data_IF_804665638374
#
_entry.id   IF_804665638374
#
_cell.length_a   1.000
_cell.length_b   1.000
_cell.length_c   1.000
_cell.angle_alpha   90.00
_cell.angle_beta   90.00
_cell.angle_gamma   90.00
#
_symmetry.space_group_name_H-M   'P 1'
#
loop_
_entity.id
_entity.type
_entity.pdbx_description
1 polymer ?
#
# COMPACT_ATOMS: atom_id res chain seq x y z
N UNK A 1 -26.56 25.69 -7.93
CA UNK A 1 -26.84 26.40 -6.73
C UNK A 1 -25.18 26.32 -5.88
N UNK A 2 -24.87 25.06 -5.41
CA UNK A 2 -23.81 24.65 -4.62
C UNK A 2 -22.61 25.03 -5.41
N UNK A 3 -22.18 24.99 -7.03
CA UNK A 3 -21.00 25.74 -7.50
C UNK A 3 -20.75 27.06 -7.68
N UNK A 4 -22.08 28.01 -7.90
CA UNK A 4 -21.80 29.66 -7.48
C UNK A 4 -22.02 29.86 -6.05
N UNK A 5 -22.40 29.18 -4.93
CA UNK A 5 -21.94 29.57 -3.71
C UNK A 5 -20.63 29.39 -3.69
N UNK A 6 -20.28 27.94 -3.63
CA UNK A 6 -18.53 27.78 -3.62
C UNK A 6 -17.44 29.08 -4.30
N UNK A 7 -17.93 29.52 -5.65
CA UNK A 7 -16.92 30.18 -6.56
C UNK A 7 -17.37 31.49 -5.55
N UNK A 8 -18.31 32.08 -5.18
CA UNK A 8 -18.75 33.55 -4.40
C UNK A 8 -17.99 33.55 -2.67
N UNK A 9 -17.73 32.11 -2.54
CA UNK A 9 -17.23 31.92 -0.82
C UNK A 9 -15.73 32.41 -0.99
N UNK A 10 -14.82 31.50 -2.61
CA UNK A 10 -13.54 31.60 -2.04
C UNK A 10 -13.35 33.36 -3.12
N UNK A 11 -14.08 34.07 -3.57
CA UNK A 11 -13.80 35.21 -4.24
C UNK A 11 -14.19 36.19 -2.99
N UNK A 12 -14.80 35.93 -2.34
CA UNK A 12 -14.84 36.66 -0.82
C UNK A 12 -14.48 36.03 0.46
N UNK A 13 -13.48 35.48 0.16
CA UNK A 13 -12.57 34.85 1.45
C UNK A 13 -13.49 34.42 2.61
N UNK A 14 -14.35 34.33 2.32
CA UNK A 14 -15.45 32.70 3.33
C UNK A 14 -15.19 31.69 2.94
N UNK A 15 -14.29 31.22 4.46
CA UNK A 15 -14.41 29.40 4.33
C UNK A 15 -15.49 29.14 4.99
N UNK A 16 -17.09 29.44 4.68
CA UNK A 16 -18.07 28.80 5.63
C UNK A 16 -18.82 27.86 4.90
N UNK A 17 -18.57 26.94 3.85
CA UNK A 17 -18.61 25.18 3.41
C UNK A 17 -17.69 24.42 4.01
N UNK A 18 -18.09 24.19 5.10
CA UNK A 18 -18.25 22.76 5.69
C UNK A 18 -18.16 22.18 5.20
N UNK A 19 -18.06 21.33 4.35
CA UNK A 19 -18.23 20.24 2.76
C UNK A 19 -18.47 19.22 3.97
N UNK A 20 -19.94 19.03 3.70
CA UNK A 20 -20.68 17.98 4.30
C UNK A 20 -20.86 16.77 3.44
N UNK A 21 -20.56 16.55 2.17
CA UNK A 21 -19.98 15.89 1.36
C UNK A 21 -18.19 15.06 1.81
N UNK A 22 -18.26 13.67 2.07
CA UNK A 22 -16.98 13.18 1.54
C UNK A 22 -16.61 13.06 0.33
N UNK A 23 -16.19 14.04 -0.09
CA UNK A 23 -15.73 14.10 -1.47
C UNK A 23 -14.08 13.05 -0.93
N UNK A 24 -14.14 12.51 -2.35
CA UNK A 24 -12.81 11.63 -2.38
C UNK A 24 -11.82 12.67 -3.59
N UNK A 25 -10.21 12.97 -2.95
CA UNK A 25 -9.71 14.13 -4.05
C UNK A 25 -8.32 13.00 -4.60
N UNK A 26 -8.23 12.65 -5.62
CA UNK A 26 -7.49 11.95 -5.82
C UNK A 26 -6.24 12.19 -6.71
N UNK A 27 -4.64 12.79 -6.22
CA UNK A 27 -3.92 13.47 -6.83
C UNK A 27 -3.00 12.70 -7.18
N UNK A 28 -2.21 12.33 -8.34
CA UNK A 28 -0.81 11.79 -8.85
C UNK A 28 -0.07 12.74 -8.92
N UNK A 29 1.14 12.10 -8.47
CA UNK A 29 2.37 12.96 -8.67
C UNK A 29 3.68 11.94 -8.48
N UNK A 30 4.57 12.36 -9.82
CA UNK A 30 5.52 11.86 -9.89
C UNK A 30 6.87 12.03 -8.19
N UNK A 31 7.72 10.89 -7.94
CA UNK A 31 8.01 10.46 -7.32
C UNK A 31 9.20 11.78 -6.86
N UNK A 32 9.58 11.92 -7.95
CA UNK A 32 11.04 13.06 -8.41
C UNK A 32 10.27 14.23 -8.04
N UNK A 33 8.93 14.77 -8.49
CA UNK A 33 8.18 15.59 -8.15
C UNK A 33 7.85 16.37 -6.58
N UNK A 34 7.69 14.90 -6.05
CA UNK A 34 7.37 15.10 -4.39
C UNK A 34 8.63 15.26 -4.08
N UNK A 35 10.04 14.72 -4.39
CA UNK A 35 11.02 14.96 -3.65
C UNK A 35 11.93 16.11 -3.88
N UNK A 36 11.31 16.99 -4.96
CA UNK A 36 12.13 17.96 -5.66
C UNK A 36 13.14 18.28 -6.19
N UNK A 37 13.03 16.94 -7.03
CA UNK A 37 14.31 16.39 -8.11
C UNK A 37 13.72 16.84 -9.32
N UNK A 38 12.23 17.35 -9.74
CA UNK A 38 11.84 17.32 -10.74
C UNK A 38 10.52 18.88 -9.89
N UNK A 39 10.31 19.29 -10.96
CA UNK A 39 9.32 20.77 -11.61
C UNK A 39 8.02 20.24 -12.25
N UNK A 40 7.95 18.64 -12.15
CA UNK A 40 6.85 18.41 -12.94
C UNK A 40 5.22 18.27 -12.67
N UNK A 41 4.48 18.92 -13.22
CA UNK A 41 3.48 19.27 -12.72
C UNK A 41 2.74 17.68 -12.19
N UNK A 42 1.69 18.09 -11.24
CA UNK A 42 1.28 16.57 -10.78
C UNK A 42 -0.46 16.75 -11.89
N UNK A 43 -1.23 15.66 -11.29
CA UNK A 43 -2.16 15.54 -11.88
C UNK A 43 -3.45 15.08 -10.87
N UNK A 44 -4.76 16.40 -10.88
CA UNK A 44 -5.81 16.60 -9.92
C UNK A 44 -6.73 15.96 -10.33
N UNK A 45 -7.49 14.65 -10.28
CA UNK A 45 -8.39 13.63 -11.00
C UNK A 45 -9.57 14.28 -11.44
N UNK A 46 -10.00 14.37 -12.75
CA UNK A 46 -11.07 15.12 -13.36
C UNK A 46 -10.77 16.86 -13.07
N UNK A 47 -9.98 17.51 -12.99
CA UNK A 47 -9.66 18.88 -13.21
C UNK A 47 -8.06 18.66 -14.20
N UNK A 48 -7.28 18.15 -14.25
CA UNK A 48 -6.37 18.17 -14.93
C UNK A 48 -4.97 18.06 -14.30
N UNK A 49 -3.83 19.16 -14.88
CA UNK A 49 -2.23 19.22 -14.39
C UNK A 49 -2.69 20.35 -13.50
N UNK A 50 -1.89 20.13 -12.13
CA UNK A 50 -1.59 21.09 -10.97
C UNK A 50 -0.11 21.41 -10.67
N UNK A 51 0.25 22.56 -10.56
CA UNK A 51 1.65 22.69 -10.89
C UNK A 51 2.44 22.16 -9.55
N UNK A 52 4.00 21.54 -9.44
CA UNK A 52 4.44 20.93 -8.27
C UNK A 52 4.29 21.36 -6.98
N UNK A 53 4.29 22.98 -6.23
CA UNK A 53 4.48 23.32 -5.54
C UNK A 53 2.81 22.82 -5.16
N UNK A 54 1.71 22.88 -5.79
CA UNK A 54 0.72 22.72 -5.17
C UNK A 54 0.18 21.27 -5.02
N UNK A 55 1.02 20.20 -5.58
CA UNK A 55 0.88 18.84 -5.44
C UNK A 55 1.85 18.58 -4.10
N UNK A 56 2.79 19.29 -3.95
CA UNK A 56 3.77 18.97 -2.49
C UNK A 56 2.79 19.62 -1.37
N UNK A 57 2.45 20.90 -1.66
CA UNK A 57 1.39 21.24 -0.60
C UNK A 57 0.31 20.24 0.04
N UNK A 58 -0.30 19.56 -1.19
CA UNK A 58 -1.58 18.81 -0.82
C UNK A 58 -0.74 17.51 0.07
N UNK A 59 -0.22 17.24 -0.68
CA UNK A 59 0.60 16.15 -0.01
C UNK A 59 1.67 16.00 1.96
N UNK A 60 2.20 17.00 1.74
CA UNK A 60 2.03 17.94 3.18
C UNK A 60 1.27 18.14 4.06
N UNK A 61 0.00 18.86 3.40
CA UNK A 61 -1.18 18.60 4.49
C UNK A 61 -2.20 17.64 4.78
N UNK A 62 -2.11 16.88 4.02
CA UNK A 62 -2.54 15.49 4.48
C UNK A 62 -1.92 14.34 5.03
N UNK A 63 -1.54 14.49 6.03
CA UNK A 63 -1.20 13.41 6.76
C UNK A 63 -1.92 11.82 6.71
N UNK A 64 -3.10 12.03 7.16
CA UNK A 64 -3.76 10.86 6.95
C UNK A 64 -4.75 10.60 5.62
N UNK A 65 -4.01 10.67 4.62
CA UNK A 65 -4.17 10.33 3.30
C UNK A 65 -3.90 9.02 3.22
N UNK A 66 -4.86 8.54 2.42
CA UNK A 66 -3.89 6.62 2.06
C UNK A 66 -3.37 7.61 0.65
N UNK A 67 -2.11 7.03 0.55
CA UNK A 67 -1.09 6.95 -0.12
C UNK A 67 -1.14 5.60 -1.15
N UNK A 68 -1.38 5.51 -2.34
CA UNK A 68 -1.24 5.09 -3.51
C UNK A 68 -0.09 4.84 -3.93
N UNK A 69 1.05 4.13 -4.67
CA UNK A 69 2.10 4.71 -5.06
C UNK A 69 2.23 2.75 -6.60
N UNK A 70 2.50 3.46 -7.36
CA UNK A 70 3.14 2.53 -8.67
C UNK A 70 4.23 2.63 -9.25
N UNK A 71 5.37 1.67 -9.31
CA UNK A 71 6.60 1.55 -9.51
C UNK A 71 6.40 1.17 -11.32
N UNK A 72 6.54 1.98 -11.98
CA UNK A 72 6.69 1.60 -13.56
C UNK A 72 8.06 1.59 -13.95
N UNK A 73 8.24 0.79 -15.01
CA UNK A 73 9.11 0.39 -15.74
C UNK A 73 9.50 2.02 -16.86
N UNK A 74 10.68 2.66 -16.80
CA UNK A 74 10.95 3.70 -17.68
C UNK A 74 10.78 3.38 -19.07
N UNK A 75 11.65 2.38 -19.53
CA UNK A 75 11.44 1.72 -20.85
C UNK A 75 10.29 1.39 -21.74
N UNK A 76 9.42 0.74 -20.46
CA UNK A 76 8.40 0.06 -21.55
C UNK A 76 7.11 0.83 -21.21
N UNK A 77 6.91 1.84 -19.93
CA UNK A 77 5.74 2.77 -19.08
C UNK A 77 4.96 1.81 -18.27
N UNK A 78 5.17 0.20 -18.62
CA UNK A 78 4.18 -0.56 -17.82
C UNK A 78 4.74 -0.62 -16.40
N UNK A 79 3.67 -0.74 -15.24
CA UNK A 79 3.57 -0.88 -14.08
C UNK A 79 4.25 -1.95 -13.73
N UNK A 80 5.44 -2.26 -12.75
CA UNK A 80 5.58 -3.36 -12.27
C UNK A 80 5.53 -4.04 -11.60
N UNK A 81 5.31 -2.75 -10.41
CA UNK A 81 4.30 -3.32 -8.91
C UNK A 81 3.97 -2.01 -8.58
N UNK A 82 2.79 -2.08 -7.03
CA UNK A 82 2.00 -1.21 -7.06
C UNK A 82 1.72 -1.02 -4.94
N UNK A 83 1.14 -0.62 -4.51
CA UNK A 83 1.06 -0.90 -2.76
C UNK A 83 0.16 0.69 -2.53
N UNK A 84 0.06 0.25 -1.08
CA UNK A 84 -0.70 1.41 -0.42
C UNK A 84 0.01 1.24 1.30
N UNK A 85 0.11 3.09 1.37
CA UNK A 85 0.36 3.29 2.88
C UNK A 85 -0.17 2.48 3.99
N UNK A 86 -1.29 2.67 3.60
CA UNK A 86 -2.90 2.15 4.79
C UNK A 86 -2.24 0.46 5.11
N UNK A 87 -2.30 0.72 6.23
CA UNK A 87 -2.32 -1.16 6.88
C UNK A 87 -3.11 -1.74 6.42
N UNK A 88 -4.25 -1.70 6.09
CA UNK A 88 -5.43 -2.87 5.49
C UNK A 88 -5.63 -3.16 4.40
N UNK A 89 -5.22 -4.34 3.88
CA UNK A 89 -4.78 -4.22 2.74
C UNK A 89 -6.67 -4.34 1.99
N UNK A 90 -6.41 -4.23 0.52
CA UNK A 90 -7.93 -3.79 -0.23
C UNK A 90 -8.57 -5.25 -0.50
N UNK A 91 -9.54 -5.38 -1.23
CA UNK A 91 -9.95 -6.33 -1.05
C UNK A 91 -9.57 -7.77 -2.46
N UNK A 92 -9.01 -6.46 -3.44
CA UNK A 92 -7.99 -6.94 -4.62
C UNK A 92 -6.84 -8.15 -3.98
N UNK A 93 -6.08 -6.73 -3.52
CA UNK A 93 -4.99 -7.26 -2.70
C UNK A 93 -5.05 -8.73 -1.85
N UNK A 94 -6.09 -8.36 -1.20
CA UNK A 94 -6.39 -9.93 -0.20
C UNK A 94 -6.84 -10.88 -1.22
N UNK A 95 -7.62 -11.28 -2.08
CA UNK A 95 -7.96 -11.89 -3.17
C UNK A 95 -6.59 -12.57 -3.78
N UNK A 96 -5.56 -11.97 -4.33
CA UNK A 96 -4.33 -12.03 -4.85
C UNK A 96 -4.07 -12.77 -4.00
N UNK A 97 -3.40 -12.30 -2.83
CA UNK A 97 -2.28 -13.05 -1.82
C UNK A 97 -3.00 -14.68 -1.44
N UNK A 98 -4.41 -14.22 -1.45
CA UNK A 98 -4.99 -15.82 -0.66
C UNK A 98 -4.79 -16.83 -2.13
N UNK A 99 -5.33 -16.25 -3.45
CA UNK A 99 -4.90 -17.35 -4.19
C UNK A 99 -3.45 -17.55 -4.57
N UNK A 100 -2.76 -16.79 -4.29
CA UNK A 100 -1.15 -17.14 -4.47
C UNK A 100 -0.90 -17.79 -3.09
N UNK A 101 -1.09 -17.86 -2.16
CA UNK A 101 -0.81 -18.82 -1.07
C UNK A 101 -2.64 -19.66 0.04
N UNK A 102 -3.01 -20.59 -0.50
CA UNK A 102 -3.84 -20.76 -0.29
C UNK A 102 -3.86 -21.28 1.42
N UNK A 103 -3.07 -21.66 1.64
CA UNK A 103 -3.11 -21.78 3.21
C UNK A 103 -1.35 -21.13 3.82
N UNK A 104 -1.85 -20.90 5.18
CA UNK A 104 -0.82 -20.30 6.00
C UNK A 104 0.45 -20.84 5.39
N UNK A 105 1.44 -19.77 5.43
CA UNK A 105 2.97 -20.08 4.98
C UNK A 105 3.78 -20.76 5.96
N UNK A 106 3.33 -20.60 6.94
CA UNK A 106 4.64 -21.08 7.68
C UNK A 106 4.72 -23.03 7.63
N UNK A 107 5.59 -23.26 8.21
CA UNK A 107 6.21 -24.75 7.35
C UNK A 107 5.35 -25.98 8.18
N UNK A 108 4.62 -26.93 7.29
CA UNK A 108 3.65 -27.51 7.20
C UNK A 108 2.14 -27.05 8.15
N UNK A 109 1.94 -25.72 7.87
CA UNK A 109 0.84 -25.54 8.30
C UNK A 109 -0.55 -25.60 7.33
N UNK A 110 -1.81 -26.39 7.13
CA UNK A 110 -2.53 -26.30 6.39
C UNK A 110 -3.59 -25.61 6.72
N UNK A 111 -3.56 -24.36 7.29
CA UNK A 111 -4.91 -23.22 7.56
C UNK A 111 -5.21 -22.41 6.54
N UNK A 112 -6.80 -22.39 6.30
CA UNK A 112 -6.83 -22.09 4.76
C UNK A 112 -6.51 -20.23 5.10
N UNK A 113 -5.82 -19.65 3.81
CA UNK A 113 -5.60 -18.08 4.13
C UNK A 113 -6.71 -17.08 4.04
N UNK A 114 -8.10 -17.73 3.81
CA UNK A 114 -8.97 -16.75 4.36
C UNK A 114 -9.44 -16.87 5.49
N UNK A 115 -8.97 -17.89 6.70
CA UNK A 115 -9.21 -17.69 7.87
C UNK A 115 -7.90 -17.38 8.31
N UNK A 116 -6.80 -16.92 7.59
CA UNK A 116 -5.72 -16.23 8.21
C UNK A 116 -5.68 -14.93 8.47
N UNK A 117 -4.81 -14.12 9.00
CA UNK A 117 -4.81 -12.82 8.70
C UNK A 117 -3.35 -12.35 7.55
N UNK A 118 -3.47 -11.38 6.60
CA UNK A 118 -2.21 -11.25 5.90
C UNK A 118 -1.40 -10.07 6.46
N UNK A 119 -0.54 -10.90 7.13
CA UNK A 119 0.17 -9.91 7.73
C UNK A 119 1.51 -9.38 7.19
N UNK A 120 2.23 -8.41 6.97
CA UNK A 120 3.39 -7.95 6.78
C UNK A 120 4.88 -8.30 6.48
N UNK A 121 5.09 -9.05 5.87
CA UNK A 121 7.05 -9.61 5.89
C UNK A 121 7.59 -8.47 6.40
N UNK A 122 7.93 -7.20 5.64
CA UNK A 122 8.58 -5.74 6.05
C UNK A 122 7.44 -4.96 6.76
N UNK A 123 7.24 -4.62 8.27
CA UNK A 123 6.26 -4.30 9.15
C UNK A 123 6.18 -2.66 8.42
N UNK A 124 4.84 -2.23 9.01
CA UNK A 124 4.72 -0.75 8.23
C UNK A 124 5.50 0.34 8.82
N UNK A 125 5.56 0.32 10.18
CA UNK A 125 6.27 0.81 11.18
C UNK A 125 7.72 0.89 10.33
N UNK A 126 8.10 0.34 10.04
CA UNK A 126 9.63 -0.06 9.06
C UNK A 126 9.82 0.59 7.10
N UNK A 127 8.37 0.79 7.35
CA UNK A 127 7.81 1.47 5.81
C UNK A 127 7.74 0.24 4.63
N UNK A 128 7.04 -0.91 5.59
CA UNK A 128 6.76 -1.63 4.77
C UNK A 128 5.48 -1.75 3.96
N UNK A 129 5.22 -1.60 2.48
CA UNK A 129 4.16 -1.04 1.97
C UNK A 129 2.88 -2.67 2.20
N UNK A 130 2.04 -1.88 2.60
CA UNK A 130 0.74 -2.98 1.90
C UNK A 130 0.82 -3.40 0.60
N UNK A 131 1.72 -4.37 0.15
CA UNK A 131 1.32 -4.45 -1.25
C UNK A 131 1.06 -6.44 -1.31
N UNK A 132 1.04 -6.88 -2.49
CA UNK A 132 0.34 -8.72 -2.84
C UNK A 132 2.19 -9.09 -2.20
N UNK A 133 3.43 -8.22 -2.63
CA UNK A 133 4.24 -9.14 -2.30
C UNK A 133 5.18 -9.53 -1.26
N UNK A 134 4.31 -7.99 -0.06
CA UNK A 134 5.07 -7.80 1.13
C UNK A 134 4.07 -8.91 2.07
N UNK A 135 2.66 -8.82 1.62
CA UNK A 135 2.17 -9.45 2.50
C UNK A 135 1.84 -11.02 2.13
N UNK A 136 1.71 -12.02 3.47
CA UNK A 136 1.45 -13.40 3.39
C UNK A 136 0.89 -13.49 4.87
N UNK A 137 -0.14 -14.75 4.13
CA UNK A 137 -1.03 -15.52 5.28
C UNK A 137 -0.84 -15.83 6.39
N UNK A 138 -0.82 -15.80 7.30
CA UNK A 138 -0.20 -16.10 8.75
C UNK A 138 -1.68 -16.57 9.96
N UNK A 139 -1.84 -17.85 9.91
CA UNK A 139 -2.58 -18.57 11.06
C UNK A 139 -2.46 -17.47 12.34
N UNK A 140 -3.43 -16.94 13.18
CA UNK A 140 -3.36 -16.72 14.58
C UNK A 140 -1.86 -16.79 15.57
N UNK A 141 -1.97 -18.59 15.62
CA UNK A 141 -0.75 -19.08 16.20
C UNK A 141 0.90 -18.78 15.34
N UNK A 142 0.42 -18.49 14.10
CA UNK A 142 2.09 -18.28 13.71
C UNK A 142 2.31 -16.89 13.24
N UNK A 143 1.27 -16.12 13.25
CA UNK A 143 1.19 -14.80 13.36
C UNK A 143 1.98 -14.47 14.92
N UNK A 144 1.37 -14.58 15.67
CA UNK A 144 1.99 -14.53 16.80
C UNK A 144 3.46 -14.78 17.55
N UNK A 145 4.25 -15.85 16.94
CA UNK A 145 5.15 -16.27 16.61
C UNK A 145 6.22 -15.47 16.19
N UNK A 146 5.99 -14.90 15.32
CA UNK A 146 6.22 -13.37 14.12
C UNK A 146 6.52 -12.72 15.54
N UNK A 147 5.64 -12.45 15.90
CA UNK A 147 6.18 -11.08 17.15
C UNK A 147 7.09 -11.46 18.43
N UNK A 148 7.31 -12.95 18.27
CA UNK A 148 8.03 -13.54 19.49
C UNK A 148 9.61 -13.57 18.66
N UNK A 149 9.78 -13.09 17.92
CA UNK A 149 11.02 -13.09 16.99
C UNK A 149 11.71 -14.20 16.13
N UNK A 150 10.40 -14.61 15.68
CA UNK A 150 10.37 -15.86 14.37
C UNK A 150 10.27 -14.37 12.87
N UNK A 151 11.62 -14.76 12.10
CA UNK A 151 11.22 -13.96 11.01
C UNK A 151 11.03 -14.72 9.57
N UNK A 152 10.55 -13.79 8.78
CA UNK A 152 10.06 -14.89 7.65
C UNK A 152 10.77 -14.11 6.15
N UNK A 153 11.19 -14.51 5.44
CA UNK A 153 12.06 -13.98 4.23
C UNK A 153 10.74 -14.76 2.91
N UNK A 154 10.55 -14.03 1.63
CA UNK A 154 10.60 -14.56 0.32
C UNK A 154 11.68 -15.01 -0.72
N UNK A 155 11.27 -16.10 -1.27
CA UNK A 155 12.68 -16.84 -1.57
C UNK A 155 12.22 -16.65 -2.62
N UNK A 156 13.04 -16.60 -3.93
CA UNK A 156 13.56 -16.49 -5.58
C UNK A 156 12.29 -17.58 -5.91
N UNK A 157 12.22 -18.54 -5.52
CA UNK A 157 11.65 -20.35 -5.95
C UNK A 157 10.02 -19.69 -5.41
N UNK A 158 9.82 -18.48 -4.86
CA UNK A 158 8.14 -18.30 -4.59
C UNK A 158 7.89 -19.14 -3.21
N UNK A 159 8.67 -19.38 -2.49
CA UNK A 159 8.28 -20.15 -1.09
C UNK A 159 9.11 -18.75 -0.08
N UNK A 160 8.76 -19.86 0.71
CA UNK A 160 9.21 -18.42 2.04
C UNK A 160 9.94 -19.16 2.70
N UNK A 161 11.43 -18.53 3.24
CA UNK A 161 11.89 -19.10 4.64
C UNK A 161 12.24 -18.33 6.16
N UNK A 162 11.56 -19.37 6.98
CA UNK A 162 11.33 -18.91 8.37
C UNK A 162 12.74 -19.25 9.01
N UNK A 163 12.96 -18.17 9.95
CA UNK A 163 14.64 -18.53 10.86
C UNK A 163 13.66 -18.31 12.12
N UNK A 164 13.66 -19.32 13.03
CA UNK A 164 13.45 -18.84 15.08
C UNK A 164 14.10 -18.49 15.25
N UNK A 165 14.06 -17.76 16.14
CA UNK A 165 14.74 -17.26 17.54
C UNK A 165 16.04 -17.61 17.75
N UNK A 166 16.20 -18.92 17.65
CA UNK A 166 17.83 -19.93 18.41
C UNK A 166 18.43 -20.01 16.46
N UNK A 167 18.25 -18.84 15.62
CA UNK A 167 18.99 -19.48 14.37
C UNK A 167 18.62 -20.69 13.28
N UNK A 168 17.31 -21.16 13.30
CA UNK A 168 16.74 -22.73 12.93
C UNK A 168 16.24 -21.62 12.09
N UNK A 169 16.37 -22.38 10.58
CA UNK A 169 16.05 -22.15 8.75
C UNK A 169 15.20 -23.21 8.49
N UNK A 170 14.12 -23.10 8.25
CA UNK A 170 12.72 -23.56 8.08
C UNK A 170 12.40 -23.17 6.52
N UNK A 171 12.30 -24.13 5.22
CA UNK A 171 11.94 -23.47 4.20
C UNK A 171 10.17 -24.28 3.73
N UNK A 172 9.26 -23.61 3.28
CA UNK A 172 8.50 -23.45 2.66
C UNK A 172 8.90 -23.84 1.21
N UNK A 173 7.94 -24.90 0.44
CA UNK A 173 7.91 -25.18 -1.49
C UNK A 173 6.96 -25.16 -1.73
N UNK A 174 7.09 -23.49 -2.64
CA UNK A 174 5.59 -22.98 -3.60
C UNK A 174 5.73 -24.27 -4.74
N UNK A 175 4.49 -25.64 -4.63
CA UNK A 175 4.25 -26.51 -5.50
C UNK A 175 3.82 -25.68 -6.87
N UNK A 176 4.52 -25.40 -7.91
CA UNK A 176 3.62 -24.96 -8.94
C UNK A 176 2.02 -25.28 -8.84
N UNK A 177 1.05 -24.11 -9.05
CA UNK A 177 -0.06 -24.51 -9.68
C UNK A 177 -0.63 -25.68 -10.71
#
# INVERSE_FOLDING_TARGET
QLRADVYLDLLTGRRTHSATGRGTVHVTVDLDTLTALSEHPGELAGYGPVISDIARQIAAESPDAEWRWTLTDTVTAEPVTNGITSRRPTAAIRRNVETRDPHCVFPGCRMPSVESDLDHRKAVADGGPTSEHNLAPLCKFHHILKHHGWTIEKLANGGYQWTSPLGHTYTTRRAPP
#
